data_IF_624664465011
#
_entry.id   IF_624664465011
#
_cell.length_a   1.000
_cell.length_b   1.000
_cell.length_c   1.000
_cell.angle_alpha   90.00
_cell.angle_beta   90.00
_cell.angle_gamma   90.00
#
_symmetry.space_group_name_H-M   'P 1'
#
loop_
_entity.id
_entity.type
_entity.pdbx_description
1 polymer ?
#
# COMPACT_ATOMS: atom_id res chain seq x y z
N UNK A 1 16.22 23.61 2.23
CA UNK A 1 17.03 22.79 1.53
C UNK A 1 16.39 21.55 0.75
N UNK A 2 15.89 21.21 -0.41
CA UNK A 2 15.27 20.12 -0.23
C UNK A 2 16.23 19.21 -0.58
N UNK A 3 17.53 18.85 -0.41
CA UNK A 3 18.10 17.95 -0.59
C UNK A 3 18.33 17.56 -2.68
N UNK A 4 19.23 16.44 -2.80
CA UNK A 4 19.50 16.10 -4.07
C UNK A 4 17.94 15.50 -4.77
N UNK A 5 17.53 15.42 -5.49
CA UNK A 5 16.59 15.09 -6.78
C UNK A 5 16.55 13.90 -7.22
N UNK A 6 17.27 13.30 -7.05
CA UNK A 6 17.19 11.77 -7.95
C UNK A 6 18.65 11.00 -7.06
N UNK A 7 17.99 9.87 -7.11
CA UNK A 7 18.25 8.73 -6.56
C UNK A 7 19.11 7.86 -8.23
N UNK A 8 20.10 7.75 -8.35
CA UNK A 8 21.21 6.53 -9.48
C UNK A 8 21.90 5.58 -8.94
N UNK A 9 20.85 4.69 -9.35
CA UNK A 9 21.82 3.53 -8.55
C UNK A 9 22.08 2.29 -9.79
N UNK A 10 23.18 1.71 -10.03
CA UNK A 10 23.42 0.46 -10.66
C UNK A 10 24.93 -0.23 -10.23
N UNK A 11 24.76 -1.70 -11.45
CA UNK A 11 26.15 -2.49 -10.87
C UNK A 11 26.88 -1.80 -11.20
N UNK A 12 28.34 -2.33 -11.81
CA UNK A 12 29.61 -1.33 -11.75
C UNK A 12 30.31 -2.68 -12.01
N UNK A 13 30.72 -3.07 -13.12
CA UNK A 13 32.08 -3.95 -13.12
C UNK A 13 33.05 -2.96 -13.58
N UNK A 14 34.07 -2.76 -12.48
CA UNK A 14 35.37 -2.43 -12.51
C UNK A 14 36.18 -2.73 -11.74
N UNK A 15 37.83 -2.67 -11.77
CA UNK A 15 38.79 -2.90 -10.95
C UNK A 15 38.71 -2.40 -9.82
N UNK A 16 39.11 -3.15 -8.78
CA UNK A 16 38.96 -2.67 -7.60
C UNK A 16 39.74 -1.70 -6.75
N UNK A 17 41.30 -1.51 -7.84
CA UNK A 17 42.20 -0.03 -7.25
C UNK A 17 41.34 1.34 -8.08
N UNK A 18 40.18 1.27 -9.29
CA UNK A 18 39.80 2.47 -9.26
C UNK A 18 38.50 2.49 -8.57
N UNK A 19 38.01 2.51 -7.82
CA UNK A 19 36.93 2.57 -7.15
C UNK A 19 36.69 3.56 -5.68
N UNK A 20 38.06 3.74 -5.81
CA UNK A 20 38.46 4.84 -4.27
C UNK A 20 38.02 6.36 -5.36
N UNK A 21 39.00 6.53 -6.59
CA UNK A 21 38.56 7.15 -7.51
C UNK A 21 37.55 7.66 -7.94
N UNK A 22 36.87 6.42 -8.03
CA UNK A 22 35.20 6.75 -8.44
C UNK A 22 34.63 7.22 -7.34
N UNK A 23 34.47 6.80 -5.84
CA UNK A 23 33.86 7.52 -5.01
C UNK A 23 34.36 8.82 -4.92
N UNK A 24 35.31 9.23 -5.29
CA UNK A 24 35.73 10.67 -5.37
C UNK A 24 35.23 11.28 -5.89
N UNK A 25 35.21 11.19 -7.38
CA UNK A 25 34.45 11.55 -8.41
C UNK A 25 32.76 12.00 -7.95
N UNK A 26 32.39 10.88 -7.44
CA UNK A 26 30.69 10.78 -7.13
C UNK A 26 30.64 11.92 -6.47
N UNK A 27 31.15 11.55 -5.00
CA UNK A 27 31.45 12.66 -3.87
C UNK A 27 31.22 13.78 -4.28
N UNK A 28 31.37 15.23 -5.43
CA UNK A 28 31.72 15.95 -6.14
C UNK A 28 30.01 16.01 -7.10
N UNK A 29 29.54 15.45 -6.89
CA UNK A 29 28.10 14.76 -7.96
C UNK A 29 27.05 15.04 -7.00
N UNK A 30 27.23 14.72 -5.67
CA UNK A 30 25.86 13.86 -4.96
C UNK A 30 26.41 13.90 -3.34
N UNK A 31 25.27 13.49 -3.13
CA UNK A 31 24.96 13.08 -1.59
C UNK A 31 24.88 11.23 -1.28
N UNK A 32 24.79 10.97 0.06
CA UNK A 32 24.49 9.42 0.58
C UNK A 32 24.97 8.72 -0.53
N UNK A 33 26.11 8.35 -0.74
CA UNK A 33 26.66 7.55 -1.63
C UNK A 33 27.02 6.34 -0.93
N UNK A 34 26.50 5.46 -1.87
CA UNK A 34 26.90 3.95 -1.25
C UNK A 34 27.73 3.21 -2.22
N UNK A 35 28.92 2.39 -2.34
CA UNK A 35 29.19 1.25 -2.90
C UNK A 35 29.91 0.37 -2.50
N UNK A 36 29.62 -0.66 -2.43
CA UNK A 36 29.71 -2.08 -1.87
C UNK A 36 30.08 -2.97 -3.22
N UNK A 37 31.16 -3.48 -2.77
CA UNK A 37 31.33 -4.67 -3.17
C UNK A 37 32.54 -5.37 -3.30
N UNK A 38 33.13 -6.17 -4.67
CA UNK A 38 34.41 -6.40 -4.21
C UNK A 38 34.85 -7.25 -5.61
N UNK A 39 35.38 -8.30 -5.75
CA UNK A 39 36.19 -9.01 -6.82
C UNK A 39 35.58 -8.51 -8.27
N UNK A 40 35.82 -7.07 -8.43
CA UNK A 40 35.64 -6.28 -9.85
C UNK A 40 34.05 -6.24 -10.34
N UNK A 41 32.99 -6.66 -9.10
CA UNK A 41 31.41 -5.64 -8.84
C UNK A 41 30.98 -5.38 -7.80
N UNK A 42 30.58 -4.15 -8.11
CA UNK A 42 30.43 -3.41 -6.93
C UNK A 42 28.69 -2.65 -7.19
N UNK A 43 28.24 -2.42 -6.02
CA UNK A 43 26.77 -1.95 -5.87
C UNK A 43 27.07 -0.57 -5.91
N UNK A 44 26.46 0.50 -6.56
CA UNK A 44 26.55 1.55 -6.40
C UNK A 44 25.33 2.68 -6.17
N UNK A 45 25.34 3.36 -5.35
CA UNK A 45 24.23 4.22 -5.04
C UNK A 45 24.17 5.36 -5.00
N UNK A 46 23.91 6.35 -5.81
CA UNK A 46 24.22 7.93 -4.80
C UNK A 46 22.35 8.94 -4.99
N UNK A 47 22.69 9.44 -4.43
CA UNK A 47 21.69 10.97 -4.63
C UNK A 47 22.34 11.95 -5.16
N UNK A 48 21.63 12.43 -6.40
CA UNK A 48 22.61 13.78 -7.32
C UNK A 48 21.19 14.28 -7.91
N UNK A 49 21.79 15.79 -8.30
CA UNK A 49 20.64 16.51 -9.34
C UNK A 49 21.26 16.22 -10.85
N UNK A 50 22.67 15.33 -11.18
CA UNK A 50 23.19 15.27 -12.42
C UNK A 50 23.36 13.67 -12.44
N UNK A 51 22.02 13.06 -12.92
CA UNK A 51 22.28 11.88 -13.46
C UNK A 51 23.22 11.51 -14.78
N UNK A 52 23.49 12.21 -15.34
CA UNK A 52 24.63 12.07 -16.55
C UNK A 52 25.81 11.97 -15.82
N UNK A 53 26.03 12.98 -14.98
CA UNK A 53 27.68 12.56 -14.02
C UNK A 53 27.84 11.88 -13.57
N UNK A 54 26.64 11.13 -13.30
CA UNK A 54 26.55 10.36 -11.94
C UNK A 54 26.96 8.58 -12.34
N UNK A 55 26.52 8.86 -14.10
CA UNK A 55 26.20 7.57 -14.77
C UNK A 55 27.72 7.47 -15.53
N UNK A 56 28.33 8.83 -15.70
CA UNK A 56 29.38 8.93 -17.00
C UNK A 56 30.62 8.96 -15.89
N UNK A 57 30.75 8.96 -14.53
CA UNK A 57 31.71 8.49 -13.62
C UNK A 57 31.95 7.11 -13.74
N UNK A 58 31.10 6.41 -13.79
CA UNK A 58 31.05 4.88 -13.60
C UNK A 58 31.33 4.90 -15.49
N UNK A 59 30.96 5.09 -16.20
CA UNK A 59 31.43 5.28 -17.54
C UNK A 59 33.34 5.14 -17.83
N UNK A 60 33.79 6.00 -17.05
CA UNK A 60 34.74 6.74 -16.93
C UNK A 60 36.02 5.21 -16.06
N UNK A 61 35.29 4.24 -15.48
CA UNK A 61 36.68 3.49 -14.57
C UNK A 61 35.44 2.00 -15.25
N UNK A 62 34.62 1.60 -15.59
CA UNK A 62 34.04 0.26 -16.43
C UNK A 62 33.41 0.58 -16.68
N UNK A 63 32.39 -0.38 -16.31
CA UNK A 63 30.75 -0.85 -17.00
C UNK A 63 29.75 -0.74 -16.28
N UNK A 64 29.03 0.37 -15.77
CA UNK A 64 27.56 0.54 -15.29
C UNK A 64 26.47 -0.40 -16.18
N UNK A 65 25.55 -1.11 -15.58
CA UNK A 65 24.97 -2.03 -16.30
C UNK A 65 23.44 -1.80 -14.79
N UNK A 66 22.71 -2.62 -15.68
CA UNK A 66 21.03 -2.06 -14.55
C UNK A 66 20.77 -1.05 -13.94
N UNK A 67 21.24 -0.08 -14.46
CA UNK A 67 20.85 1.30 -14.67
C UNK A 67 19.35 1.77 -13.64
N UNK A 68 19.42 2.11 -12.58
CA UNK A 68 17.96 2.89 -12.02
C UNK A 68 17.90 4.09 -11.83
N UNK A 69 17.14 4.94 -12.04
CA UNK A 69 16.99 5.92 -11.68
C UNK A 69 15.59 6.47 -11.22
N UNK A 70 15.24 6.99 -9.88
CA UNK A 70 14.28 7.27 -9.09
C UNK A 70 14.07 8.97 -8.88
N UNK A 71 12.99 9.41 -9.06
CA UNK A 71 12.93 11.11 -8.84
C UNK A 71 12.53 11.04 -7.12
N UNK A 72 13.12 11.01 -6.20
CA UNK A 72 13.06 11.22 -4.58
C UNK A 72 11.61 12.55 -4.74
N UNK A 73 11.46 13.18 -5.52
CA UNK A 73 10.23 14.20 -5.09
C UNK A 73 9.32 13.86 -5.52
N UNK A 74 9.28 12.68 -7.10
CA UNK A 74 8.15 12.32 -7.16
C UNK A 74 7.09 11.32 -6.15
N UNK A 75 8.26 10.55 -5.20
CA UNK A 75 7.55 9.97 -4.44
C UNK A 75 6.95 10.74 -3.55
N UNK A 76 7.77 12.31 -2.83
CA UNK A 76 7.56 12.84 -1.88
C UNK A 76 6.10 14.00 -2.27
N UNK A 77 5.96 13.94 -4.04
CA UNK A 77 5.22 14.84 -4.47
C UNK A 77 3.70 13.52 -4.37
N UNK A 78 3.80 12.37 -4.76
CA UNK A 78 3.04 11.37 -4.75
C UNK A 78 2.40 11.47 -2.96
N UNK A 79 3.16 11.40 -1.96
CA UNK A 79 2.99 11.33 -0.75
C UNK A 79 2.27 12.42 0.11
N UNK A 80 2.92 13.74 -0.66
CA UNK A 80 2.10 15.15 -0.55
C UNK A 80 0.73 15.31 -0.97
N UNK A 81 0.87 15.25 -2.57
CA UNK A 81 -0.79 15.08 -3.03
C UNK A 81 -1.72 13.83 -2.30
N UNK A 82 -1.58 12.69 -1.91
CA UNK A 82 -1.97 11.78 -1.04
C UNK A 82 -2.39 12.84 0.40
N UNK A 83 -1.84 13.54 1.01
CA UNK A 83 -1.45 13.54 2.41
C UNK A 83 -2.58 15.06 2.42
N UNK A 84 -2.40 15.85 1.16
CA UNK A 84 -3.19 16.72 0.46
C UNK A 84 -4.76 16.75 0.33
N UNK A 85 -4.94 15.21 -0.62
CA UNK A 85 -5.86 14.74 -1.05
C UNK A 85 -6.61 13.87 1.12
N UNK A 86 -5.63 13.57 1.19
CA UNK A 86 -6.19 13.46 2.82
C UNK A 86 -6.79 14.05 3.47
N UNK A 87 -6.40 15.36 3.62
CA UNK A 87 -7.05 16.56 4.04
C UNK A 87 -8.15 16.68 3.82
N UNK A 88 -8.26 17.44 2.20
CA UNK A 88 -9.39 17.82 1.19
C UNK A 88 -10.35 16.73 1.76
N UNK A 89 -10.18 15.32 1.98
CA UNK A 89 -11.52 14.08 1.82
C UNK A 89 -11.19 13.99 2.91
N UNK A 90 -10.75 14.30 4.14
CA UNK A 90 -11.16 14.30 6.03
C UNK A 90 -11.86 15.58 5.76
N UNK A 91 -12.19 16.88 5.51
CA UNK A 91 -12.47 18.30 5.05
C UNK A 91 -13.46 18.00 4.37
N UNK A 92 -13.96 17.51 3.28
CA UNK A 92 -14.92 16.95 2.68
C UNK A 92 -16.13 15.88 3.57
N UNK A 93 -15.03 15.07 4.16
CA UNK A 93 -15.76 13.75 4.87
C UNK A 93 -16.42 14.55 6.10
N UNK A 94 -15.86 15.79 6.40
CA UNK A 94 -16.70 16.18 7.67
C UNK A 94 -18.06 16.95 7.54
N UNK A 95 -18.59 16.55 6.29
CA UNK A 95 -20.08 17.58 5.81
C UNK A 95 -20.99 16.83 5.57
N UNK A 96 -20.92 15.68 5.63
CA UNK A 96 -22.37 14.69 5.19
C UNK A 96 -22.58 13.40 5.98
N UNK A 97 -22.32 13.81 7.43
CA UNK A 97 -22.61 11.88 8.01
C UNK A 97 -23.78 11.36 7.82
N UNK A 98 -25.12 11.80 7.07
CA UNK A 98 -26.28 11.29 6.94
C UNK A 98 -27.10 11.38 7.61
N UNK A 99 -28.18 10.80 7.70
CA UNK A 99 -29.07 10.76 8.54
C UNK A 99 -28.85 9.93 9.81
N UNK A 100 -29.14 10.01 11.32
CA UNK A 100 -29.14 9.07 11.64
C UNK A 100 -29.61 7.77 12.04
N UNK A 101 -28.66 6.29 11.98
CA UNK A 101 -29.56 5.18 12.21
C UNK A 101 -29.05 4.47 13.18
N UNK A 102 -29.56 3.72 13.60
CA UNK A 102 -29.33 2.27 14.85
C UNK A 102 -27.53 1.96 14.51
N UNK A 103 -27.41 1.26 13.86
CA UNK A 103 -26.06 0.89 13.67
C UNK A 103 -25.44 1.74 12.16
N UNK A 104 -24.49 2.34 12.20
CA UNK A 104 -23.62 2.37 11.44
C UNK A 104 -22.15 2.02 10.71
N UNK A 105 -21.81 1.98 10.06
CA UNK A 105 -20.40 1.41 9.53
C UNK A 105 -19.08 2.42 9.00
N UNK A 106 -18.29 2.11 9.43
CA UNK A 106 -17.11 2.79 9.31
C UNK A 106 -15.94 1.90 8.79
N UNK A 107 -15.42 2.13 7.75
CA UNK A 107 -14.51 1.49 6.85
C UNK A 107 -13.25 2.13 6.41
N UNK A 108 -12.23 1.23 6.40
CA UNK A 108 -10.94 1.69 6.02
C UNK A 108 -10.49 1.61 4.98
N UNK A 109 -10.11 1.98 3.84
CA UNK A 109 -9.85 2.14 2.39
C UNK A 109 -8.90 3.41 1.75
N UNK A 110 -8.36 2.79 0.46
CA UNK A 110 -7.22 3.84 0.00
C UNK A 110 -8.48 3.95 -1.58
N UNK A 111 -8.05 5.21 -2.06
CA UNK A 111 -8.35 5.88 -3.18
C UNK A 111 -10.29 6.08 -3.41
N UNK A 112 -10.36 7.16 -4.33
CA UNK A 112 -11.53 8.15 -4.12
C UNK A 112 -12.23 7.01 -4.91
N UNK A 113 -12.20 6.05 -5.53
CA UNK A 113 -13.31 5.12 -6.05
C UNK A 113 -13.55 3.84 -5.06
N UNK A 114 -12.60 3.75 -4.22
CA UNK A 114 -13.17 2.30 -3.37
C UNK A 114 -14.01 3.43 -2.37
N UNK A 115 -13.83 4.40 -1.81
CA UNK A 115 -14.67 5.45 -1.23
C UNK A 115 -16.23 5.53 -1.79
N UNK A 116 -15.88 6.20 -3.00
CA UNK A 116 -17.46 6.01 -3.67
C UNK A 116 -18.46 4.91 -3.93
N UNK A 117 -17.68 4.28 -3.84
CA UNK A 117 -18.59 2.50 -3.85
C UNK A 117 -19.10 2.10 -2.51
N UNK A 118 -17.66 2.03 -1.31
CA UNK A 118 -18.11 1.96 0.30
C UNK A 118 -19.28 3.09 0.38
N UNK A 119 -19.35 4.30 0.09
CA UNK A 119 -20.66 5.43 0.50
C UNK A 119 -22.05 4.88 -0.21
N UNK A 120 -21.94 4.63 -1.40
CA UNK A 120 -22.61 3.82 -1.87
C UNK A 120 -23.48 3.27 -1.62
N UNK A 121 -22.30 1.74 -0.80
CA UNK A 121 -23.40 1.35 -0.12
C UNK A 121 -23.64 1.02 1.02
N UNK A 122 -23.77 2.51 1.63
CA UNK A 122 -24.39 2.99 3.15
C UNK A 122 -23.14 3.21 4.06
N UNK A 123 -21.79 2.68 3.58
CA UNK A 123 -20.79 3.01 4.70
C UNK A 123 -20.57 4.62 5.12
N UNK A 124 -20.44 5.47 6.26
CA UNK A 124 -20.88 6.45 6.78
C UNK A 124 -20.28 7.61 6.57
N UNK A 125 -18.78 6.56 6.73
CA UNK A 125 -17.43 7.23 7.32
C UNK A 125 -16.14 6.45 6.56
N UNK A 126 -15.39 7.18 5.93
CA UNK A 126 -13.88 5.81 4.89
C UNK A 126 -12.90 6.52 5.58
N UNK A 127 -11.77 5.59 6.39
CA UNK A 127 -10.84 6.14 6.99
C UNK A 127 -9.55 5.68 6.03
N UNK A 128 -9.15 6.66 6.00
CA UNK A 128 -7.85 6.55 5.01
C UNK A 128 -7.01 5.66 5.67
N UNK A 129 -6.51 4.47 4.68
CA UNK A 129 -5.72 3.86 5.01
C UNK A 129 -5.57 2.41 4.28
N UNK A 130 -4.55 1.59 4.21
CA UNK A 130 -4.11 0.85 3.10
C UNK A 130 -3.13 -0.65 3.67
N UNK A 131 -2.02 -1.03 2.35
CA UNK A 131 -0.91 -1.57 2.33
C UNK A 131 -0.17 -0.88 3.13
N UNK A 132 0.46 0.18 2.71
CA UNK A 132 1.60 1.57 3.04
C UNK A 132 1.17 2.45 4.17
N UNK A 133 -0.28 2.37 4.79
CA UNK A 133 -0.80 3.56 5.28
C UNK A 133 -1.68 2.75 6.38
N UNK A 134 -1.31 2.74 7.76
CA UNK A 134 -2.00 2.31 8.88
C UNK A 134 -2.83 3.38 9.94
N UNK A 135 -4.07 3.47 9.37
CA UNK A 135 -4.35 4.98 10.31
C UNK A 135 -4.19 4.08 11.95
N UNK A 136 -4.24 5.24 12.79
CA UNK A 136 -3.82 4.93 14.34
C UNK A 136 -5.08 4.71 15.03
N UNK A 137 -5.41 3.87 16.41
CA UNK A 137 -6.50 3.98 16.91
C UNK A 137 -7.07 5.16 17.19
N UNK A 138 -6.89 6.83 17.20
CA UNK A 138 -6.97 7.86 17.34
C UNK A 138 -7.99 7.99 16.03
N UNK A 139 -7.24 7.51 14.99
CA UNK A 139 -8.06 8.03 13.55
C UNK A 139 -9.03 7.11 13.50
N UNK A 140 -9.14 5.95 13.46
CA UNK A 140 -10.63 5.23 13.78
C UNK A 140 -11.30 5.77 14.69
N UNK A 141 -10.88 6.09 16.05
CA UNK A 141 -12.06 6.55 16.98
C UNK A 141 -12.82 7.73 16.62
N UNK A 142 -12.01 8.93 16.01
CA UNK A 142 -12.58 9.86 15.28
C UNK A 142 -13.12 9.57 14.67
N UNK A 143 -13.27 8.79 13.65
CA UNK A 143 -14.41 8.18 12.46
C UNK A 143 -15.57 7.72 13.20
N UNK A 144 -14.99 6.65 14.41
CA UNK A 144 -16.40 6.13 15.02
C UNK A 144 -17.20 7.57 15.81
N UNK A 145 -16.40 8.34 16.43
CA UNK A 145 -17.31 9.13 17.21
C UNK A 145 -18.33 10.49 16.17
N UNK A 146 -17.56 10.70 14.89
CA UNK A 146 -18.29 11.44 14.04
C UNK A 146 -19.29 11.00 13.57
N UNK A 147 -19.66 9.44 13.30
CA UNK A 147 -21.07 9.11 12.73
C UNK A 147 -22.45 8.99 13.68
N UNK A 148 -23.55 9.22 13.84
CA UNK A 148 -24.52 9.92 14.36
C UNK A 148 -25.34 8.54 14.14
N UNK A 149 -24.66 7.52 15.21
CA UNK A 149 -25.20 6.21 15.37
C UNK A 149 -24.78 5.74 17.16
N UNK A 150 -25.37 5.41 17.88
CA UNK A 150 -24.82 4.64 19.01
C UNK A 150 -24.32 3.20 18.80
N UNK A 151 -24.40 2.48 17.98
CA UNK A 151 -23.96 1.10 17.23
C UNK A 151 -22.98 1.47 16.28
N UNK A 152 -21.65 0.72 16.12
CA UNK A 152 -20.85 1.10 14.83
C UNK A 152 -20.30 -0.67 14.43
N UNK A 153 -20.46 -0.60 13.29
CA UNK A 153 -19.48 -1.48 12.22
C UNK A 153 -18.20 -1.14 11.80
N UNK A 154 -17.04 -1.67 12.40
CA UNK A 154 -16.03 -1.12 11.77
C UNK A 154 -15.18 -2.12 10.89
N UNK A 155 -15.18 -1.98 9.35
CA UNK A 155 -13.91 -2.58 8.27
C UNK A 155 -12.77 -2.45 7.68
N UNK A 156 -11.95 -2.94 8.88
CA UNK A 156 -10.12 -2.57 8.73
C UNK A 156 -9.95 -2.98 7.00
N UNK A 157 -10.59 -4.18 6.47
CA UNK A 157 -9.89 -4.13 5.24
C UNK A 157 -8.48 -4.54 4.60
N UNK A 158 -7.89 -4.48 5.64
CA UNK A 158 -5.94 -4.82 5.90
C UNK A 158 -5.90 -5.36 7.27
N UNK A 159 -5.78 -7.03 7.11
CA UNK A 159 -4.92 -7.75 8.77
C UNK A 159 -4.42 -6.72 9.64
N UNK A 160 -3.53 -6.14 8.95
CA UNK A 160 -2.63 -5.32 9.98
C UNK A 160 -3.56 -4.29 10.70
N UNK A 161 -4.58 -4.00 9.99
CA UNK A 161 -5.40 -3.18 10.82
C UNK A 161 -6.56 -3.55 12.32
N UNK A 162 -6.87 -5.00 11.59
CA UNK A 162 -7.82 -5.28 12.73
C UNK A 162 -6.81 -5.35 13.95
N UNK A 163 -6.19 -5.56 14.29
CA UNK A 163 -5.75 -5.58 16.03
C UNK A 163 -5.86 -3.87 16.41
N UNK A 164 -5.60 -2.93 15.56
CA UNK A 164 -5.67 -1.45 16.13
C UNK A 164 -6.88 -1.09 15.95
N UNK A 165 -8.37 -1.79 15.27
CA UNK A 165 -9.82 -1.37 15.10
C UNK A 165 -10.22 -2.44 16.60
N UNK A 166 -9.94 -3.23 16.74
CA UNK A 166 -9.86 -4.06 18.34
C UNK A 166 -9.77 -3.19 19.50
N UNK A 167 -9.11 -2.08 19.15
CA UNK A 167 -9.22 -1.50 20.73
C UNK A 167 -9.90 0.15 20.33
N UNK A 168 -10.43 -0.04 19.74
CA UNK A 168 -11.46 1.40 19.50
C UNK A 168 -12.96 1.07 20.28
N UNK A 169 -13.46 0.23 20.61
CA UNK A 169 -14.59 -0.14 21.43
C UNK A 169 -14.24 0.16 22.91
N UNK A 170 -13.16 0.22 23.62
CA UNK A 170 -12.75 0.30 24.86
C UNK A 170 -12.52 1.38 25.16
N UNK A 171 -12.44 2.65 24.08
CA UNK A 171 -12.30 4.05 23.86
C UNK A 171 -13.29 5.35 23.91
N UNK A 172 -14.58 4.50 23.52
CA UNK A 172 -15.93 5.21 23.13
C UNK A 172 -17.27 4.60 24.32
N UNK A 173 -17.99 5.58 24.32
CA UNK A 173 -19.18 4.90 24.72
C UNK A 173 -20.48 3.95 23.98
N UNK A 174 -19.50 4.32 22.38
CA UNK A 174 -20.51 3.57 21.15
C UNK A 174 -20.68 2.07 21.70
N UNK A 175 -21.54 1.38 21.27
CA UNK A 175 -21.39 -0.04 21.07
C UNK A 175 -20.51 -0.42 19.61
N UNK A 176 -19.14 -0.83 19.62
CA UNK A 176 -18.42 -1.06 18.30
C UNK A 176 -17.87 -2.70 17.87
N UNK A 177 -18.42 -2.31 17.30
CA UNK A 177 -17.72 -4.04 16.52
C UNK A 177 -16.88 -4.53 15.03
N UNK A 178 -15.97 -4.90 15.60
CA UNK A 178 -15.01 -5.15 14.21
C UNK A 178 -15.19 -6.09 13.33
N UNK A 179 -15.74 -6.48 12.31
CA UNK A 179 -15.89 -7.24 11.07
C UNK A 179 -14.58 -7.78 10.18
N UNK A 180 -13.85 -8.57 10.66
CA UNK A 180 -12.18 -9.27 10.53
C UNK A 180 -11.53 -9.19 8.88
N UNK A 181 -11.98 -7.88 8.40
CA UNK A 181 -12.20 -8.12 6.67
C UNK A 181 -10.40 -7.66 6.46
N UNK A 182 -9.51 -8.62 5.79
CA UNK A 182 -8.37 -8.54 5.17
C UNK A 182 -7.89 -7.95 4.15
N UNK A 183 -9.17 -7.55 2.91
CA UNK A 183 -8.88 -7.08 2.24
C UNK A 183 -10.27 -6.36 1.48
N UNK A 184 -10.36 -5.31 0.78
CA UNK A 184 -11.81 -4.66 0.09
C UNK A 184 -12.51 -5.40 -0.39
N UNK A 185 -12.44 -6.51 -1.16
CA UNK A 185 -13.30 -7.30 -1.80
C UNK A 185 -14.07 -8.39 -0.44
N UNK A 186 -13.64 -8.75 0.77
CA UNK A 186 -14.15 -9.13 1.91
C UNK A 186 -14.71 -7.86 2.38
N UNK A 187 -14.34 -6.64 2.45
CA UNK A 187 -15.03 -5.92 3.16
C UNK A 187 -17.08 -5.29 2.06
N UNK A 188 -16.39 -5.79 0.85
CA UNK A 188 -17.82 -5.43 -0.35
C UNK A 188 -18.70 -6.33 0.28
N UNK A 189 -18.25 -7.72 0.51
CA UNK A 189 -19.05 -8.83 0.24
C UNK A 189 -20.09 -8.43 1.58
N UNK A 190 -19.13 -7.83 2.94
CA UNK A 190 -19.87 -7.72 3.96
C UNK A 190 -20.58 -6.69 4.51
N UNK A 191 -20.86 -5.79 3.27
CA UNK A 191 -21.52 -4.75 2.65
C UNK A 191 -22.70 -5.28 2.13
N UNK A 192 -22.86 -6.32 1.81
CA UNK A 192 -24.40 -6.98 1.29
C UNK A 192 -25.16 -7.43 2.07
N UNK A 193 -24.67 -7.58 3.48
CA UNK A 193 -25.45 -8.27 4.71
C UNK A 193 -25.57 -7.43 5.43
N UNK A 194 -25.32 -6.18 5.33
CA UNK A 194 -25.21 -4.75 6.33
C UNK A 194 -26.90 -4.68 6.79
N UNK A 195 -27.24 -4.26 7.57
CA UNK A 195 -28.74 -4.01 8.09
C UNK A 195 -28.53 -2.55 8.92
N UNK A 196 -28.76 -1.46 8.26
CA UNK A 196 -28.50 -0.21 9.12
C UNK A 196 -29.82 -0.07 9.98
N UNK A 197 -30.64 -0.92 10.10
CA UNK A 197 -31.98 -1.27 11.33
C UNK A 197 -31.24 -1.97 12.59
N UNK A 198 -30.22 -3.01 12.20
CA UNK A 198 -29.90 -4.19 13.01
C UNK A 198 -28.99 -3.50 14.09
N UNK A 199 -28.28 -4.34 15.13
CA UNK A 199 -27.82 -3.98 16.08
C UNK A 199 -26.18 -4.43 15.42
N UNK A 200 -25.34 -4.00 16.17
CA UNK A 200 -23.75 -3.94 15.87
C UNK A 200 -23.84 -5.83 15.55
N UNK A 201 -24.15 -6.40 17.00
CA UNK A 201 -23.56 -7.82 16.98
C UNK A 201 -24.63 -8.57 16.23
N UNK A 202 -25.71 -8.13 15.37
CA UNK A 202 -26.47 -8.86 14.31
C UNK A 202 -25.72 -8.66 12.81
N UNK A 203 -24.94 -7.11 12.79
CA UNK A 203 -24.52 -7.04 11.88
C UNK A 203 -23.12 -7.51 12.10
N UNK A 204 -22.24 -8.19 12.88
CA UNK A 204 -21.03 -8.56 12.97
C UNK A 204 -20.98 -9.45 12.55
N UNK A 205 -22.65 -10.45 12.84
CA UNK A 205 -22.65 -12.38 12.58
C UNK A 205 -22.70 -12.42 11.25
N UNK A 206 -24.20 -11.74 10.21
CA UNK A 206 -24.28 -11.99 9.01
C UNK A 206 -22.90 -11.36 8.25
N UNK A 207 -22.30 -9.90 8.62
CA UNK A 207 -21.31 -9.33 8.04
C UNK A 207 -19.93 -9.96 7.68
N UNK A 208 -19.77 -10.96 8.93
CA UNK A 208 -18.54 -11.49 9.03
C UNK A 208 -18.39 -13.42 8.10
N UNK A 209 -19.81 -13.31 8.17
CA UNK A 209 -20.10 -14.87 7.75
C UNK A 209 -19.70 -14.44 5.92
N UNK A 210 -20.23 -13.81 5.37
CA UNK A 210 -20.22 -13.15 4.28
C UNK A 210 -18.32 -12.84 3.72
N UNK A 211 -18.30 -11.93 4.61
CA UNK A 211 -16.53 -11.96 4.32
C UNK A 211 -15.38 -13.22 4.64
N UNK A 212 -16.13 -13.55 5.24
CA UNK A 212 -15.88 -15.46 5.05
C UNK A 212 -15.64 -16.50 4.26
N UNK A 213 -16.86 -16.01 3.47
CA UNK A 213 -17.32 -16.53 2.41
C UNK A 213 -16.68 -16.44 1.04
N UNK A 214 -15.82 -14.98 1.06
CA UNK A 214 -15.19 -14.41 -0.26
C UNK A 214 -13.74 -15.33 -0.50
N UNK A 215 -13.53 -15.75 -1.56
CA UNK A 215 -12.11 -16.15 -2.00
C UNK A 215 -12.11 -14.68 -2.99
N UNK A 216 -10.29 -14.39 -1.97
CA UNK A 216 -10.16 -12.84 -2.71
C UNK A 216 -8.86 -13.81 -3.58
N UNK A 217 -8.61 -13.19 -5.10
CA UNK A 217 -7.64 -13.31 -5.74
C UNK A 217 -6.98 -12.36 -6.06
N UNK A 218 -5.84 -12.02 -6.36
CA UNK A 218 -5.22 -11.30 -6.20
C UNK A 218 -4.06 -10.91 -7.66
N UNK A 219 -3.84 -10.18 -8.50
CA UNK A 219 -2.73 -10.27 -9.50
C UNK A 219 -1.77 -9.05 -9.59
N UNK A 220 -0.46 -9.45 -9.68
CA UNK A 220 0.18 -8.55 -9.52
C UNK A 220 1.64 -9.46 -10.43
N UNK A 221 2.61 -8.31 -10.94
CA UNK A 221 3.84 -8.44 -11.39
C UNK A 221 5.22 -8.89 -10.63
N UNK A 222 5.87 -10.24 -11.37
CA UNK A 222 7.01 -10.50 -10.46
C UNK A 222 7.91 -8.88 -10.63
N UNK A 223 8.90 -8.74 -9.39
CA UNK A 223 9.80 -7.57 -9.34
C UNK A 223 11.27 -8.12 -9.24
N UNK A 224 11.51 -9.76 -9.13
CA UNK A 224 12.54 -10.50 -9.53
C UNK A 224 12.55 -12.06 -9.53
N UNK A 225 13.49 -12.70 -9.98
CA UNK A 225 13.43 -14.16 -9.92
C UNK A 225 13.02 -14.95 -8.73
N UNK A 226 11.99 -15.38 -8.35
CA UNK A 226 12.00 -16.32 -7.16
C UNK A 226 11.31 -17.86 -7.40
N UNK A 227 11.41 -18.80 -6.79
CA UNK A 227 10.89 -19.81 -6.71
C UNK A 227 9.63 -20.06 -5.82
N UNK A 228 8.15 -20.57 -6.59
CA UNK A 228 6.68 -21.02 -5.56
C UNK A 228 6.65 -22.61 -6.03
N UNK A 229 5.76 -22.34 -5.01
CA UNK A 229 5.06 -24.17 -5.33
C UNK A 229 4.53 -24.34 -6.32
N UNK A 230 3.77 -23.68 -7.37
CA UNK A 230 3.62 -24.08 -9.12
C UNK A 230 4.77 -23.29 -10.13
N UNK A 231 5.77 -23.30 -9.53
CA UNK A 231 7.43 -22.92 -10.38
C UNK A 231 8.07 -22.02 -10.52
N UNK A 232 8.89 -22.11 -11.44
CA UNK A 232 9.55 -20.93 -11.31
C UNK A 232 9.45 -19.66 -11.99
N UNK A 233 9.44 -18.44 -11.32
CA UNK A 233 8.96 -16.99 -11.37
C UNK A 233 10.39 -15.93 -11.81
N UNK A 234 10.10 -15.40 -13.00
CA UNK A 234 10.74 -14.75 -13.96
C UNK A 234 10.57 -13.08 -13.33
N UNK A 235 11.36 -12.11 -13.15
CA UNK A 235 11.35 -10.88 -13.22
C UNK A 235 10.63 -10.00 -14.16
N UNK A 236 9.13 -9.92 -14.27
CA UNK A 236 8.20 -9.03 -15.01
C UNK A 236 7.20 -10.31 -15.50
N UNK A 237 7.14 -11.42 -14.75
CA UNK A 237 6.01 -12.34 -14.46
C UNK A 237 4.95 -11.99 -14.16
N UNK A 238 4.06 -12.32 -14.50
CA UNK A 238 2.31 -11.79 -14.12
C UNK A 238 1.86 -13.35 -13.36
N UNK A 239 1.66 -13.16 -11.75
CA UNK A 239 1.59 -13.39 -10.30
C UNK A 239 -0.26 -13.63 -10.34
N UNK A 240 -1.14 -14.62 -10.18
CA UNK A 240 -1.80 -14.97 -9.34
C UNK A 240 -1.78 -15.62 -8.20
N UNK A 241 -2.57 -14.91 -7.35
CA UNK A 241 -2.20 -15.19 -5.68
C UNK A 241 -4.08 -15.47 -5.30
N UNK A 242 -3.60 -16.53 -4.24
CA UNK A 242 -5.06 -16.85 -3.93
C UNK A 242 -4.21 -17.17 -2.20
N UNK A 243 -4.95 -16.68 -1.41
CA UNK A 243 -5.01 -16.80 -0.02
C UNK A 243 -3.40 -16.09 0.44
N UNK A 244 -2.68 -15.03 -0.29
CA UNK A 244 -1.81 -14.57 -0.32
C UNK A 244 -0.55 -15.40 -0.56
N UNK A 245 -0.91 -16.97 -1.61
CA UNK A 245 0.30 -18.12 -2.07
C UNK A 245 -0.07 -17.57 -3.77
N UNK A 246 0.97 -17.76 -4.31
CA UNK A 246 1.19 -17.88 -5.65
C UNK A 246 0.34 -19.07 -6.46
N UNK A 247 -0.83 -18.82 -7.18
CA UNK A 247 -1.20 -20.43 -7.61
C UNK A 247 -1.06 -20.45 -9.58
N UNK A 248 -1.01 -19.34 -9.79
CA UNK A 248 -0.98 -19.22 -10.84
C UNK A 248 0.57 -18.44 -11.61
N UNK A 249 1.22 -18.69 -12.49
CA UNK A 249 2.17 -17.60 -13.19
C UNK A 249 2.17 -17.70 -14.32
N UNK A 250 1.52 -16.65 -15.26
CA UNK A 250 1.59 -16.43 -16.67
C UNK A 250 2.47 -14.61 -17.45
N UNK A 251 2.21 -14.79 -18.32
CA UNK A 251 2.73 -13.63 -19.38
C UNK A 251 2.50 -12.22 -19.29
N UNK A 252 0.55 -12.58 -19.13
CA UNK A 252 -0.16 -11.30 -19.34
C UNK A 252 -0.80 -11.65 -17.82
N UNK A 253 -1.20 -10.31 -17.53
CA UNK A 253 -2.45 -10.01 -15.99
C UNK A 253 -3.67 -10.75 -16.23
N UNK A 254 -4.00 -10.86 -17.29
CA UNK A 254 -5.17 -11.53 -18.53
C UNK A 254 -5.47 -13.03 -18.42
N UNK A 255 -4.02 -13.25 -18.29
CA UNK A 255 -3.88 -15.02 -18.18
C UNK A 255 -3.79 -15.54 -16.77
N UNK A 256 -3.44 -14.70 -16.23
CA UNK A 256 -3.37 -15.01 -14.56
C UNK A 256 -4.56 -14.66 -14.07
N UNK A 257 -5.42 -14.08 -14.40
CA UNK A 257 -7.02 -13.40 -13.74
C UNK A 257 -7.28 -14.73 -14.34
N UNK A 258 -7.21 -15.23 -15.65
CA UNK A 258 -7.99 -16.32 -15.94
C UNK A 258 -7.97 -17.60 -15.20
N UNK A 259 -6.29 -17.66 -15.20
CA UNK A 259 -6.10 -18.94 -14.17
C UNK A 259 -6.75 -19.12 -12.85
N UNK A 260 -6.88 -17.79 -12.52
CA UNK A 260 -7.69 -17.71 -10.86
C UNK A 260 -8.71 -18.20 -11.09
N UNK A 261 -9.62 -17.85 -11.85
CA UNK A 261 -11.50 -18.41 -11.76
C UNK A 261 -11.27 -20.10 -12.27
#
# INVERSE_FOLDING_TARGET
>A
DLGTQYEVMYFLDAPDDAVDGFKTAWAALGDSIVVVGGDGVWNCHVHTDDIGGAIEAGIAVGRPYRIRVTDLFDEVREQVEEQAWVRDSMAADLGDVGQPVPCAVVAVANGPGIRDIFRSLGVRRVVLGGQSMNPSTADLLAAVEAVPADEVVLLPNNGNIIAVAGQVDAQTDKSVRVVPTRGITEGFASLLEYDPQGTADDNLASMAAAADAVVAGEVTVAVRDSGSDVGQISDGDHLGLTGGKVSVIADTAFDATTGLL
#
